data_IF_896236704219
#
_entry.id   IF_896236704219
#
_cell.length_a   1.000
_cell.length_b   1.000
_cell.length_c   1.000
_cell.angle_alpha   90.00
_cell.angle_beta   90.00
_cell.angle_gamma   90.00
#
_symmetry.space_group_name_H-M   'P 1'
#
loop_
_entity.id
_entity.type
_entity.pdbx_description
1 polymer ?
#
# COMPACT_ATOMS: atom_id res chain seq x y z
N UNK A 1 1.37 8.11 15.84
CA UNK A 1 1.68 6.81 14.62
C UNK A 1 1.49 7.30 13.95
N UNK A 2 2.19 6.83 12.82
CA UNK A 2 1.92 7.54 11.17
C UNK A 2 1.02 6.13 10.61
N UNK A 3 0.12 7.17 9.81
CA UNK A 3 -1.17 6.31 9.17
C UNK A 3 -0.40 5.14 7.64
N UNK A 4 -0.95 4.58 7.31
CA UNK A 4 -0.37 4.05 6.13
C UNK A 4 -1.44 4.37 4.87
N UNK A 5 -1.25 3.84 3.61
CA UNK A 5 -2.20 4.20 2.79
C UNK A 5 -1.43 3.34 1.55
N UNK A 6 -2.84 2.04 1.20
CA UNK A 6 -2.55 0.74 0.79
C UNK A 6 -3.37 1.47 -0.72
N UNK A 7 -2.36 1.24 -1.67
CA UNK A 7 -3.36 1.38 -2.62
C UNK A 7 -3.66 -0.05 -3.52
N UNK A 8 -4.82 -0.59 -3.48
CA UNK A 8 -5.14 -1.70 -4.22
C UNK A 8 -5.81 -1.71 -5.68
N UNK A 9 -6.25 -3.09 -5.67
CA UNK A 9 -6.90 -2.94 -6.97
C UNK A 9 -7.44 -4.19 -7.20
N UNK A 10 -8.58 -4.67 -6.98
CA UNK A 10 -9.40 -6.02 -7.07
C UNK A 10 -8.54 -7.13 -7.83
N UNK A 11 -8.69 -8.40 -7.23
CA UNK A 11 -8.09 -9.52 -7.76
C UNK A 11 -7.03 -9.58 -7.63
N UNK A 12 -6.35 -9.01 -6.48
CA UNK A 12 -4.92 -8.87 -6.44
C UNK A 12 -4.38 -9.33 -5.30
N UNK A 13 -3.86 -10.55 -5.34
CA UNK A 13 -3.02 -11.77 -4.36
C UNK A 13 -2.21 -11.04 -3.26
N UNK A 14 -1.36 -9.93 -3.86
CA UNK A 14 -0.40 -9.18 -2.75
C UNK A 14 -1.12 -8.51 -2.30
N UNK A 15 -2.23 -7.77 -2.74
CA UNK A 15 -2.93 -6.85 -2.01
C UNK A 15 -3.15 -7.05 -0.49
N UNK A 16 -3.80 -8.49 -0.73
CA UNK A 16 -4.74 -8.93 0.24
C UNK A 16 -3.48 -9.49 1.04
N UNK A 17 -2.32 -10.03 0.66
CA UNK A 17 -1.42 -10.08 1.92
C UNK A 17 -0.66 -8.82 2.47
N UNK A 18 -0.80 -7.79 1.67
CA UNK A 18 -0.16 -6.97 2.41
C UNK A 18 -0.93 -6.65 3.35
N UNK A 19 -2.20 -6.60 3.06
CA UNK A 19 -3.35 -5.89 4.12
C UNK A 19 -3.25 -6.32 5.42
N UNK A 20 -2.96 -8.39 5.08
CA UNK A 20 -2.71 -9.23 6.21
C UNK A 20 -1.97 -8.78 7.24
N UNK A 21 -0.61 -8.29 6.43
CA UNK A 21 0.57 -7.95 6.76
C UNK A 21 0.67 -7.11 8.18
N UNK A 22 -0.22 -5.88 7.58
CA UNK A 22 -0.06 -4.54 7.94
C UNK A 22 -1.12 -4.47 9.21
N UNK A 23 -2.30 -5.35 8.96
CA UNK A 23 -3.14 -5.53 10.19
C UNK A 23 -2.74 -6.55 11.23
N UNK A 24 -1.79 -7.83 11.20
CA UNK A 24 -0.72 -8.53 12.06
C UNK A 24 0.39 -7.64 12.55
N UNK A 25 0.43 -6.73 11.83
CA UNK A 25 1.59 -5.72 12.65
C UNK A 25 1.18 -4.66 13.26
N UNK A 26 -0.13 -4.41 13.30
CA UNK A 26 -0.75 -3.43 14.12
C UNK A 26 -0.28 -1.64 13.87
N UNK A 27 -0.37 -1.43 12.33
CA UNK A 27 -0.34 -0.47 11.80
C UNK A 27 -1.49 -0.13 10.84
N UNK A 28 -1.95 1.09 11.59
CA UNK A 28 -2.67 1.63 10.77
C UNK A 28 -2.54 1.95 9.39
N UNK A 29 -3.81 1.52 8.61
CA UNK A 29 -3.74 2.38 6.95
C UNK A 29 -4.87 2.41 6.59
N UNK A 30 -5.10 3.09 5.83
CA UNK A 30 -6.58 3.61 4.64
C UNK A 30 -6.09 2.54 3.33
N UNK A 31 -7.17 1.85 2.94
CA UNK A 31 -6.94 1.55 1.87
C UNK A 31 -8.12 2.22 0.78
N UNK A 32 -7.06 2.47 -0.77
CA UNK A 32 -7.79 2.77 -2.26
C UNK A 32 -7.76 2.51 -2.87
N UNK A 33 -9.01 1.84 -3.79
CA UNK A 33 -8.63 1.10 -5.18
C UNK A 33 -8.59 2.29 -5.73
N UNK A 34 -7.58 1.69 -6.70
CA UNK A 34 -6.82 2.38 -7.82
C UNK A 34 -7.89 2.68 -9.08
N UNK A 35 -8.54 1.43 -8.97
CA UNK A 35 -9.23 1.14 -10.39
C UNK A 35 -10.39 2.41 -9.99
N UNK A 36 -10.95 2.74 -8.62
CA UNK A 36 -12.25 3.78 -8.42
C UNK A 36 -11.96 5.24 -8.38
N UNK A 37 -10.59 5.19 -8.45
CA UNK A 37 -9.86 6.63 -7.78
C UNK A 37 -8.78 7.10 -8.79
N UNK A 38 -9.16 7.90 -9.79
CA UNK A 38 -8.25 8.18 -10.76
C UNK A 38 -7.28 9.13 -10.05
N UNK A 39 -7.53 10.03 -9.11
CA UNK A 39 -6.13 10.76 -8.65
C UNK A 39 -5.37 9.80 -7.65
N UNK A 40 -5.52 8.82 -6.94
CA UNK A 40 -4.88 8.10 -6.58
C UNK A 40 -4.26 7.01 -7.56
N UNK A 41 -4.80 6.50 -8.60
CA UNK A 41 -3.98 6.10 -9.97
C UNK A 41 -2.64 7.05 -10.14
N UNK A 42 -2.88 8.47 -10.59
CA UNK A 42 -2.68 9.22 -10.87
C UNK A 42 -1.08 9.48 -10.41
N UNK A 43 -1.63 9.22 -8.70
CA UNK A 43 -0.55 9.74 -7.58
C UNK A 43 0.76 8.36 -7.45
N UNK A 44 0.06 7.22 -7.76
CA UNK A 44 0.89 5.72 -7.68
C UNK A 44 1.85 6.03 -8.93
N UNK A 45 1.35 6.60 -10.15
CA UNK A 45 2.20 6.30 -11.10
C UNK A 45 3.56 7.75 -11.15
N UNK A 46 2.99 8.73 -11.12
CA UNK A 46 3.99 9.98 -10.55
C UNK A 46 4.68 9.36 -9.56
N UNK A 47 4.32 8.15 -8.90
CA UNK A 47 5.86 7.79 -7.91
C UNK A 47 6.59 6.86 -8.63
N UNK A 48 6.22 6.36 -9.76
CA UNK A 48 6.76 5.49 -10.89
C UNK A 48 6.71 3.72 -10.55
N UNK A 49 5.36 3.61 -10.10
CA UNK A 49 5.31 2.53 -9.81
C UNK A 49 3.67 2.29 -11.03
N UNK A 50 3.64 0.49 -11.56
CA UNK A 50 2.80 0.54 -12.35
C UNK A 50 1.76 -0.50 -11.85
N UNK A 51 2.13 -1.06 -10.65
CA UNK A 51 1.61 -2.22 -10.61
C UNK A 51 0.67 -2.07 -8.14
N UNK A 52 0.29 -2.90 -8.35
CA UNK A 52 -0.21 -2.59 -6.97
C UNK A 52 -0.09 -4.07 -6.34
N UNK A 53 0.24 -4.15 -4.99
CA UNK A 53 -0.32 -2.76 -4.02
C UNK A 53 1.00 -1.87 -4.03
N UNK A 54 0.71 -0.60 -3.44
CA UNK A 54 1.74 0.37 -3.27
C UNK A 54 1.48 0.85 -1.55
N UNK A 55 2.21 0.95 -1.15
CA UNK A 55 1.96 1.58 0.63
C UNK A 55 2.57 2.57 0.71
N UNK A 56 2.02 3.40 0.91
CA UNK A 56 3.23 5.26 1.41
C UNK A 56 3.16 4.91 2.64
N UNK A 57 4.07 5.20 3.80
CA UNK A 57 3.97 5.35 4.95
C UNK A 57 5.12 7.02 5.34
N UNK A 58 4.81 8.31 5.57
CA UNK A 58 4.62 9.29 5.73
C UNK A 58 5.95 9.62 4.45
N UNK A 59 6.91 9.39 4.56
CA UNK A 59 7.79 10.10 3.00
C UNK A 59 8.37 8.67 2.53
N UNK A 60 8.03 7.54 3.31
CA UNK A 60 8.48 6.23 2.58
C UNK A 60 6.98 5.66 1.60
N UNK A 61 7.66 4.78 0.41
CA UNK A 61 6.78 4.23 -0.38
C UNK A 61 7.61 3.05 -0.59
N UNK A 62 6.99 1.75 -1.13
CA UNK A 62 7.41 0.83 -2.05
C UNK A 62 6.17 0.16 -2.86
N UNK A 63 6.05 -0.90 -3.77
CA UNK A 63 5.69 -1.72 -4.32
C UNK A 63 5.66 -2.98 -4.33
N UNK A 64 4.19 -4.11 -4.01
CA UNK A 64 4.20 -5.33 -3.73
C UNK A 64 4.24 -5.67 -2.33
N UNK A 65 4.54 -7.07 -1.97
CA UNK A 65 4.14 -7.41 -0.56
C UNK A 65 5.72 -7.17 -0.53
N UNK A 66 5.73 -6.73 0.68
CA UNK A 66 7.13 -6.36 1.47
C UNK A 66 6.66 -6.58 2.70
N UNK A 67 7.12 -7.62 3.76
CA UNK A 67 6.80 -7.73 4.97
C UNK A 67 8.15 -6.78 5.72
N UNK A 68 9.49 -6.70 5.13
CA UNK A 68 10.66 -6.59 5.64
C UNK A 68 10.48 -5.38 5.47
N UNK A 69 9.80 -4.43 4.57
CA UNK A 69 9.63 -2.78 4.98
C UNK A 69 8.60 -2.47 5.81
N UNK A 70 7.52 -3.26 6.11
CA UNK A 70 6.37 -2.69 7.04
C UNK A 70 7.15 -3.16 8.37
N UNK A 71 8.06 -4.02 8.48
CA UNK A 71 8.52 -4.27 9.51
C UNK A 71 9.58 -3.06 10.20
N UNK A 72 9.59 -2.15 9.09
CA UNK A 72 10.62 -0.91 9.58
C UNK A 72 9.63 0.04 10.80
N UNK A 73 8.37 -0.29 10.39
CA UNK A 73 7.75 1.03 10.96
C UNK A 73 6.59 0.47 12.81
N UNK A 74 7.30 -1.05 12.99
CA UNK A 74 6.60 -1.39 14.05
C UNK A 74 7.59 -1.67 14.87
#
# INVERSE_FOLDING_TARGET
>A
MTKATLYTKPGCVQCKMTKKDLTKKGVPFDEVDITEDHDALSFVLSLGYKQAPVVVIGQTHWSGFRPDMVRKFV
#
